data_IF_600958814513
#
_entry.id   IF_600958814513
#
_cell.length_a   1.000
_cell.length_b   1.000
_cell.length_c   1.000
_cell.angle_alpha   90.00
_cell.angle_beta   90.00
_cell.angle_gamma   90.00
#
_symmetry.space_group_name_H-M   'P 1'
#
loop_
_entity.id
_entity.type
_entity.pdbx_description
1 polymer ?
#
# COMPACT_ATOMS: atom_id res chain seq x y z
N UNK A 1 -31.66 3.73 -70.10
CA UNK A 1 -31.70 3.18 -69.46
C UNK A 1 -30.29 3.31 -68.16
N UNK A 2 -30.16 3.97 -67.10
CA UNK A 2 -29.25 4.39 -66.46
C UNK A 2 -29.25 3.59 -64.91
N UNK A 3 -28.68 2.78 -64.68
CA UNK A 3 -28.67 2.47 -63.44
C UNK A 3 -27.57 3.24 -62.50
N UNK A 4 -28.92 3.98 -61.05
CA UNK A 4 -27.91 4.29 -60.11
C UNK A 4 -27.32 3.37 -58.90
N UNK A 5 -26.03 3.28 -58.33
CA UNK A 5 -26.15 2.95 -57.68
C UNK A 5 -25.60 3.77 -56.95
N UNK A 6 -26.61 3.54 -55.65
CA UNK A 6 -27.23 3.71 -54.09
C UNK A 6 -26.06 3.34 -53.08
N UNK A 7 -24.71 4.47 -52.71
CA UNK A 7 -23.65 4.12 -51.67
C UNK A 7 -24.29 4.20 -50.51
N UNK A 8 -24.57 3.55 -49.52
CA UNK A 8 -24.58 3.88 -48.17
C UNK A 8 -23.42 3.87 -47.20
N UNK A 9 -22.78 4.98 -46.69
CA UNK A 9 -21.86 4.66 -45.98
C UNK A 9 -22.45 4.01 -44.35
N UNK A 10 -21.27 2.91 -44.41
CA UNK A 10 -21.09 2.27 -43.49
C UNK A 10 -20.33 3.05 -42.47
N UNK A 11 -21.30 3.41 -40.99
CA UNK A 11 -20.70 4.30 -39.69
C UNK A 11 -20.33 2.89 -39.27
N UNK A 12 -19.05 3.19 -38.76
CA UNK A 12 -17.68 1.83 -37.68
C UNK A 12 -18.19 3.06 -36.60
N UNK A 13 -19.50 2.38 -35.99
CA UNK A 13 -18.81 2.75 -34.31
C UNK A 13 -17.82 2.23 -33.85
N UNK A 14 -16.88 2.95 -33.79
CA UNK A 14 -15.58 2.82 -32.41
C UNK A 14 -16.01 2.93 -30.77
N UNK A 15 -16.66 1.53 -30.71
CA UNK A 15 -16.26 1.14 -28.88
C UNK A 15 -15.02 1.60 -28.14
N UNK A 16 -14.83 2.67 -27.65
CA UNK A 16 -13.90 3.54 -26.94
C UNK A 16 -14.17 2.09 -25.55
N UNK A 17 -13.09 1.25 -25.83
CA UNK A 17 -13.21 0.62 -24.01
C UNK A 17 -12.31 1.34 -23.29
N UNK A 18 -12.85 1.83 -22.55
CA UNK A 18 -12.33 2.49 -21.18
C UNK A 18 -11.86 1.73 -20.28
N UNK A 19 -10.63 0.95 -20.80
CA UNK A 19 -10.13 0.19 -19.45
C UNK A 19 -9.80 0.85 -18.32
N UNK A 20 -10.59 0.59 -17.26
CA UNK A 20 -10.68 0.93 -15.80
C UNK A 20 -9.05 0.42 -15.12
N UNK A 21 -8.06 1.26 -15.40
CA UNK A 21 -6.81 0.86 -14.92
C UNK A 21 -7.23 0.68 -13.13
N UNK A 22 -7.19 -0.51 -12.67
CA UNK A 22 -7.08 -0.23 -11.19
C UNK A 22 -5.64 -0.15 -10.89
N UNK A 23 -5.97 1.07 -9.55
CA UNK A 23 -4.52 1.83 -9.50
C UNK A 23 -3.52 0.15 -8.60
N UNK A 24 -2.82 0.18 -8.90
CA UNK A 24 -1.52 -0.43 -8.73
C UNK A 24 -1.49 -0.20 -6.62
N UNK A 25 -1.63 -1.29 -6.30
CA UNK A 25 -2.04 -1.21 -5.08
C UNK A 25 -1.05 -0.46 -3.87
N UNK A 26 0.03 -0.14 -4.58
CA UNK A 26 1.51 1.08 -3.83
C UNK A 26 0.59 2.91 -3.87
N UNK A 27 -0.30 2.66 -5.15
CA UNK A 27 -0.85 4.40 -4.69
C UNK A 27 -1.65 4.23 -3.33
N UNK A 28 -2.55 3.50 -3.04
CA UNK A 28 -3.37 3.77 -1.61
C UNK A 28 -2.35 4.05 -0.16
N UNK A 29 -1.35 3.12 -0.75
CA UNK A 29 -0.31 3.70 0.48
C UNK A 29 0.33 4.94 0.66
N UNK A 30 0.48 5.58 -0.53
CA UNK A 30 1.55 6.72 -0.52
C UNK A 30 0.09 8.03 -0.94
N UNK A 31 -1.21 7.80 -1.13
CA UNK A 31 -2.23 8.60 -0.68
C UNK A 31 -2.80 9.38 0.33
N UNK A 32 -2.73 7.15 1.24
CA UNK A 32 -3.29 8.03 2.70
C UNK A 32 -2.02 8.06 3.79
N UNK A 33 -0.79 8.21 3.60
CA UNK A 33 0.75 8.84 4.04
C UNK A 33 0.47 9.66 3.89
N UNK A 34 0.41 11.08 2.61
CA UNK A 34 0.38 11.65 2.41
C UNK A 34 -0.88 12.66 2.92
N UNK A 35 -2.22 12.12 2.63
CA UNK A 35 -3.52 12.63 3.18
C UNK A 35 -3.48 12.58 4.73
N UNK A 36 -2.56 11.71 5.53
CA UNK A 36 -2.69 11.95 7.39
C UNK A 36 -1.33 12.30 7.77
N UNK A 37 -0.57 13.00 7.00
CA UNK A 37 0.70 12.85 6.72
C UNK A 37 1.67 11.92 8.30
N UNK A 38 1.40 10.84 7.54
CA UNK A 38 2.24 9.62 8.20
C UNK A 38 3.24 8.97 6.99
N UNK A 39 3.53 8.28 7.43
CA UNK A 39 4.85 7.59 6.87
C UNK A 39 4.12 6.26 5.84
N UNK A 40 4.45 6.23 4.16
CA UNK A 40 3.88 4.76 3.49
C UNK A 40 4.98 3.54 3.95
N UNK A 41 5.87 3.82 4.58
CA UNK A 41 6.36 2.56 4.95
C UNK A 41 6.17 2.34 6.13
N UNK A 42 5.58 2.66 7.32
CA UNK A 42 5.73 3.04 8.41
C UNK A 42 3.87 1.98 7.93
N UNK A 43 3.20 2.43 7.40
CA UNK A 43 1.76 2.33 7.52
C UNK A 43 1.87 0.40 7.24
N UNK A 44 2.80 0.04 5.75
CA UNK A 44 3.00 -1.38 5.37
C UNK A 44 3.79 -1.76 6.33
N UNK A 45 4.46 -1.42 7.42
CA UNK A 45 5.18 -2.29 9.05
C UNK A 45 4.31 -2.64 9.88
N UNK A 46 2.73 -1.64 9.51
CA UNK A 46 1.40 -1.78 10.48
C UNK A 46 1.05 -3.01 9.87
N UNK A 47 1.18 -3.00 8.92
CA UNK A 47 -0.31 -3.91 7.95
C UNK A 47 0.71 -5.18 7.70
N UNK A 48 1.91 -5.43 7.58
CA UNK A 48 2.83 -6.92 7.99
C UNK A 48 2.39 -7.61 9.18
N UNK A 49 2.58 -6.51 10.14
CA UNK A 49 2.57 -6.93 11.47
C UNK A 49 0.83 -7.38 11.97
N UNK A 50 -0.04 -6.82 11.54
CA UNK A 50 -1.21 -6.84 11.83
C UNK A 50 -2.15 -8.47 10.74
N UNK A 51 -1.52 -8.25 9.90
CA UNK A 51 -2.52 -9.49 9.13
C UNK A 51 -1.56 -9.98 8.25
N UNK A 52 0.19 -9.52 7.99
CA UNK A 52 0.70 -10.32 7.12
C UNK A 52 0.35 -9.89 5.87
N UNK A 53 -0.52 -8.83 5.84
CA UNK A 53 -0.68 -8.21 4.28
C UNK A 53 -2.00 -9.28 4.11
N UNK A 54 -2.41 -9.98 5.03
CA UNK A 54 -4.23 -10.17 4.11
C UNK A 54 -5.58 -9.76 4.90
N UNK A 55 -6.37 -9.11 3.54
CA UNK A 55 -6.80 -8.12 3.80
C UNK A 55 -8.61 -8.71 4.32
N UNK A 56 -8.20 -9.95 4.17
CA UNK A 56 -9.45 -11.12 4.78
C UNK A 56 -9.46 -11.51 6.36
N UNK A 57 -8.75 -11.22 6.95
CA UNK A 57 -8.07 -11.11 8.34
C UNK A 57 -9.36 -10.65 9.26
N UNK A 58 -9.95 -11.75 10.30
CA UNK A 58 -10.43 -11.54 10.66
C UNK A 58 -10.20 -11.71 12.34
N UNK A 59 -9.33 -10.82 13.33
CA UNK A 59 -9.06 -11.31 15.01
C UNK A 59 -10.69 -11.35 16.00
N UNK A 60 -10.32 -11.82 16.70
CA UNK A 60 -11.65 -11.98 17.91
C UNK A 60 -10.91 -11.75 19.30
N UNK A 61 -11.29 -11.25 19.90
CA UNK A 61 -11.02 -10.23 21.46
C UNK A 61 -11.56 -10.68 22.62
N UNK A 62 -11.43 -10.85 23.34
CA UNK A 62 -11.90 -11.56 24.64
C UNK A 62 -12.95 -10.73 24.60
N UNK A 63 -13.23 -9.07 24.49
CA UNK A 63 -14.03 -8.68 24.83
C UNK A 63 -15.06 -8.55 24.11
N UNK A 64 -15.20 -9.32 23.14
CA UNK A 64 -16.29 -9.61 22.18
C UNK A 64 -15.79 -8.91 20.45
N UNK A 65 -14.83 -7.44 21.15
CA UNK A 65 -14.60 -7.25 19.65
C UNK A 65 -13.93 -8.01 18.63
N UNK A 66 -14.16 -7.09 17.51
CA UNK A 66 -13.32 -7.76 16.22
C UNK A 66 -11.74 -7.16 15.84
N UNK A 67 -10.96 -7.58 15.19
CA UNK A 67 -10.08 -6.59 14.26
C UNK A 67 -10.57 -6.87 12.73
N UNK A 68 -10.04 -6.59 11.94
CA UNK A 68 -10.60 -6.28 10.50
C UNK A 68 -9.92 -6.00 9.75
N UNK A 69 -9.76 -7.23 8.15
CA UNK A 69 -8.99 -6.52 6.78
C UNK A 69 -7.72 -6.33 7.21
N UNK A 70 -7.66 -5.60 6.68
CA UNK A 70 -5.74 -5.69 6.39
C UNK A 70 -5.13 -5.00 7.46
N UNK A 71 -5.41 -3.56 7.94
CA UNK A 71 -4.68 -3.01 9.33
C UNK A 71 -5.41 -3.72 10.11
N UNK A 72 -6.38 -4.85 10.37
CA UNK A 72 -6.86 -5.12 11.97
C UNK A 72 -7.42 -4.10 12.67
N UNK A 73 -8.48 -3.06 11.49
CA UNK A 73 -9.22 -2.30 12.38
C UNK A 73 -10.59 -2.84 13.29
N UNK A 74 -10.23 -2.39 14.87
CA UNK A 74 -10.93 -2.51 15.88
C UNK A 74 -12.26 -2.46 15.49
N UNK A 75 -13.33 -3.55 15.82
CA UNK A 75 -15.03 -3.26 15.47
C UNK A 75 -16.02 -2.39 16.36
N UNK A 76 -14.63 -1.50 17.74
CA UNK A 76 -15.33 -0.76 18.06
C UNK A 76 -15.11 0.64 17.59
N UNK A 77 -14.39 0.50 16.66
CA UNK A 77 -14.66 2.14 15.40
C UNK A 77 -15.59 2.36 14.41
N UNK A 78 -16.65 1.27 14.30
CA UNK A 78 -17.67 0.90 13.27
C UNK A 78 -18.53 2.17 13.73
N UNK A 79 -18.91 2.36 14.97
CA UNK A 79 -19.89 3.67 15.09
C UNK A 79 -19.40 4.77 14.07
N UNK A 80 -18.16 4.98 15.06
CA UNK A 80 -17.43 6.24 14.09
C UNK A 80 -17.63 6.39 12.90
N UNK A 81 -17.08 5.37 11.90
CA UNK A 81 -16.55 4.88 10.78
C UNK A 81 -17.87 4.97 10.06
N UNK A 82 -19.17 4.39 10.45
CA UNK A 82 -20.44 4.25 10.20
C UNK A 82 -20.84 6.63 9.54
N UNK A 83 -20.43 7.18 10.62
CA UNK A 83 -21.00 8.56 10.74
C UNK A 83 -20.35 9.37 9.29
N UNK A 84 -19.21 8.35 8.66
CA UNK A 84 -18.84 8.39 7.43
C UNK A 84 -18.91 7.92 6.14
N UNK A 85 -20.31 7.01 6.59
CA UNK A 85 -20.45 6.03 5.45
C UNK A 85 -19.81 4.70 4.83
N UNK A 86 -18.77 4.78 5.87
CA UNK A 86 -17.73 3.48 5.75
C UNK A 86 -18.56 1.94 7.20
N UNK A 87 -18.40 0.82 6.42
CA UNK A 87 -19.06 0.07 7.33
C UNK A 87 -18.59 -1.24 7.26
N UNK A 88 -18.36 -2.19 7.71
CA UNK A 88 -17.85 -3.11 8.54
C UNK A 88 -16.77 -3.95 7.12
N UNK A 89 -17.58 -4.23 5.95
CA UNK A 89 -17.49 -4.70 4.45
C UNK A 89 -16.49 -4.06 3.66
N UNK A 90 -16.74 -2.52 3.97
CA UNK A 90 -15.49 -1.92 3.49
C UNK A 90 -14.22 -2.09 4.19
N UNK A 91 -14.10 -2.56 4.84
CA UNK A 91 -13.28 -2.93 6.00
C UNK A 91 -11.88 -4.51 5.54
N UNK A 92 -12.56 -4.52 4.60
CA UNK A 92 -12.08 -5.71 3.64
C UNK A 92 -11.71 -5.07 2.01
N UNK A 93 -11.77 -4.35 1.74
CA UNK A 93 -11.13 -3.64 1.20
C UNK A 93 -9.51 -2.91 1.29
N UNK A 94 -8.90 -3.33 0.72
CA UNK A 94 -7.34 -2.66 0.94
C UNK A 94 -7.09 -1.65 1.36
N UNK A 95 -7.49 -0.68 0.40
CA UNK A 95 -7.11 0.39 0.22
C UNK A 95 -8.19 1.33 1.14
N UNK A 96 -8.98 1.15 1.63
CA UNK A 96 -9.80 1.19 2.75
C UNK A 96 -9.50 1.01 3.70
N UNK A 97 -9.04 -0.07 4.40
CA UNK A 97 -7.93 -0.75 5.01
C UNK A 97 -6.78 0.48 5.37
N UNK A 98 -6.50 0.30 4.55
CA UNK A 98 -5.21 1.57 4.88
C UNK A 98 -5.46 3.24 5.15
N UNK A 99 -6.76 3.88 4.78
CA UNK A 99 -6.99 4.96 4.69
C UNK A 99 -7.46 5.02 6.66
N UNK A 100 -8.15 3.92 6.70
CA UNK A 100 -9.17 3.83 8.20
C UNK A 100 -7.77 3.54 9.12
N UNK A 101 -6.61 2.97 8.63
CA UNK A 101 -5.25 2.56 9.71
C UNK A 101 -4.96 3.79 9.80
N UNK A 102 -4.20 4.60 8.27
CA UNK A 102 -3.88 5.62 8.41
C UNK A 102 -4.55 6.71 9.49
N UNK A 103 -5.71 6.67 9.42
CA UNK A 103 -6.31 8.26 9.95
C UNK A 103 -6.37 7.81 11.88
N UNK A 104 -5.96 6.75 12.07
CA UNK A 104 -6.50 6.46 13.44
C UNK A 104 -4.94 6.31 14.14
N UNK A 105 -3.79 5.76 13.24
CA UNK A 105 -2.26 6.62 13.53
C UNK A 105 -2.14 8.03 14.06
N UNK A 106 -2.77 8.33 12.74
CA UNK A 106 -2.89 10.37 12.87
C UNK A 106 -3.05 10.85 13.40
N UNK A 107 -4.47 10.21 14.61
CA UNK A 107 -5.38 10.70 15.09
C UNK A 107 -3.92 10.30 17.09
N UNK A 108 -3.43 9.20 16.72
CA UNK A 108 -2.54 8.69 17.93
C UNK A 108 -1.38 9.83 17.91
N UNK A 109 -0.82 9.98 16.79
CA UNK A 109 0.27 10.88 16.25
C UNK A 109 -0.13 12.45 16.80
N UNK A 110 -1.35 12.88 16.51
CA UNK A 110 -1.82 14.21 17.32
C UNK A 110 -1.91 14.10 18.62
N UNK A 111 -2.41 12.93 19.42
CA UNK A 111 -1.85 13.12 20.88
C UNK A 111 -0.74 12.85 21.28
N UNK A 112 -0.23 12.04 20.46
CA UNK A 112 1.59 11.22 21.96
C UNK A 112 2.63 11.57 21.34
N UNK A 113 2.30 13.05 20.10
CA UNK A 113 3.42 13.51 18.81
C UNK A 113 4.37 11.96 17.89
N UNK A 114 4.77 12.58 16.94
CA UNK A 114 5.08 11.93 16.04
C UNK A 114 6.18 10.93 16.58
N UNK A 115 5.80 9.72 17.59
CA UNK A 115 6.63 8.62 18.73
C UNK A 115 6.31 7.54 18.25
N UNK A 116 7.52 6.51 18.56
CA UNK A 116 6.93 5.33 18.80
C UNK A 116 6.22 4.69 19.64
N UNK A 117 5.69 5.45 21.00
CA UNK A 117 4.25 5.27 22.13
C UNK A 117 3.07 5.58 20.68
N UNK A 118 2.99 6.79 19.94
CA UNK A 118 1.97 7.27 19.23
C UNK A 118 1.52 5.80 18.24
N UNK A 119 2.67 4.94 17.59
CA UNK A 119 2.86 3.87 16.69
C UNK A 119 2.46 2.40 17.78
N UNK A 120 2.76 2.91 18.81
CA UNK A 120 2.55 1.58 20.03
C UNK A 120 1.00 1.80 20.44
N UNK A 121 0.66 2.89 20.40
CA UNK A 121 -0.91 3.28 20.53
C UNK A 121 -1.54 2.46 19.48
N UNK A 122 -1.31 2.24 18.69
CA UNK A 122 -2.33 1.40 17.57
C UNK A 122 -3.00 0.26 18.07
N UNK A 123 -1.85 -0.17 18.52
CA UNK A 123 -2.69 -1.85 19.19
C UNK A 123 -2.77 -1.48 20.65
N UNK A 124 -2.20 -0.74 21.64
CA UNK A 124 -2.98 -1.22 22.69
C UNK A 124 -2.51 0.35 23.69
N UNK A 125 -3.83 0.49 24.71
CA UNK A 125 -4.06 1.40 25.20
C UNK A 125 -2.94 1.04 26.58
N UNK A 126 -1.96 0.01 27.01
CA UNK A 126 -1.20 -0.66 27.84
C UNK A 126 0.61 -0.21 27.14
N UNK A 127 1.08 0.62 27.92
CA UNK A 127 2.60 1.03 27.40
C UNK A 127 3.37 -0.42 27.45
N UNK A 128 3.29 -1.17 28.68
CA UNK A 128 4.15 -2.29 28.56
C UNK A 128 3.76 -3.32 26.76
N UNK A 129 2.36 -3.39 26.46
CA UNK A 129 1.98 -3.49 25.48
C UNK A 129 2.30 -2.96 24.57
N UNK A 130 2.30 -1.56 24.43
CA UNK A 130 3.10 -1.12 23.20
C UNK A 130 4.38 -1.18 22.71
N UNK A 131 5.42 -0.74 23.44
CA UNK A 131 6.80 -1.26 23.26
C UNK A 131 6.78 -3.02 22.47
N UNK A 132 6.31 -4.05 22.89
CA UNK A 132 6.34 -5.29 22.04
C UNK A 132 5.72 -4.91 20.84
N UNK A 133 4.83 -4.57 20.59
CA UNK A 133 3.92 -4.44 19.34
C UNK A 133 5.22 -3.08 18.34
N UNK A 134 5.63 -2.34 19.31
CA UNK A 134 6.73 -1.18 18.20
C UNK A 134 7.72 -2.49 18.22
N UNK A 135 8.16 -3.09 18.70
CA UNK A 135 9.66 -4.38 18.22
C UNK A 135 9.35 -4.63 17.04
N UNK A 136 7.84 -4.83 16.87
CA UNK A 136 7.66 -6.36 16.04
C UNK A 136 7.59 -4.95 14.64
N UNK A 137 6.83 -3.81 14.55
CA UNK A 137 6.72 -3.36 13.52
C UNK A 137 8.12 -2.53 12.91
N UNK A 138 8.96 -2.45 13.85
CA UNK A 138 10.15 -2.05 13.83
C UNK A 138 11.31 -3.33 13.07
N UNK A 139 10.89 -4.72 13.15
CA UNK A 139 11.45 -5.53 12.03
C UNK A 139 11.39 -5.58 10.80
N UNK A 140 9.85 -5.22 10.84
CA UNK A 140 9.29 -5.04 9.29
C UNK A 140 9.69 -3.60 8.56
N UNK A 141 10.04 -2.46 9.21
CA UNK A 141 10.61 -1.27 8.90
C UNK A 141 12.40 -1.85 8.13
N UNK A 142 12.87 -2.61 8.96
CA UNK A 142 14.19 -2.66 8.95
C UNK A 142 14.46 -3.45 7.35
N UNK A 143 13.49 -4.69 7.50
CA UNK A 143 13.29 -5.66 6.81
C UNK A 143 13.05 -5.35 5.05
N UNK A 144 12.62 -4.71 4.98
CA UNK A 144 11.69 -3.78 4.06
C UNK A 144 12.82 -2.39 3.41
N UNK A 145 13.63 -1.94 4.18
CA UNK A 145 15.22 -1.70 4.01
C UNK A 145 15.89 -2.06 3.21
N UNK A 146 16.36 -2.99 4.50
CA UNK A 146 17.39 -4.49 3.67
C UNK A 146 17.29 -4.83 2.02
N UNK A 147 16.16 -4.97 2.03
CA UNK A 147 15.40 -5.80 0.53
C UNK A 147 15.53 -4.78 -0.33
N UNK A 148 15.31 -3.89 0.22
CA UNK A 148 15.50 -2.23 -0.77
C UNK A 148 16.74 -1.73 -1.65
N UNK A 149 17.81 -1.75 -0.04
CA UNK A 149 19.31 -1.47 -0.25
C UNK A 149 19.97 -3.30 -0.97
N UNK A 150 19.33 -4.12 -1.10
CA UNK A 150 20.31 -5.31 -1.95
C UNK A 150 19.19 -5.26 -3.08
N UNK A 151 18.25 -4.62 -3.58
CA UNK A 151 17.72 -4.74 -4.97
C UNK A 151 19.00 -3.59 -5.67
N UNK A 152 18.82 -2.56 -4.70
CA UNK A 152 19.92 -1.16 -5.56
C UNK A 152 21.16 -1.45 -5.60
N UNK A 153 21.61 -2.88 -4.97
CA UNK A 153 23.30 -3.03 -5.17
C UNK A 153 23.17 -4.19 -6.27
N UNK A 154 22.32 -5.43 -6.44
CA UNK A 154 22.08 -6.46 -7.14
C UNK A 154 21.94 -5.32 -8.87
N UNK A 155 21.39 -4.79 -8.45
CA UNK A 155 21.00 -3.98 -10.01
C UNK A 155 22.05 -3.38 -10.74
N UNK A 156 23.61 -2.83 -9.63
CA UNK A 156 24.28 -1.75 -10.06
C UNK A 156 25.26 -3.26 -10.45
N UNK A 157 25.48 -4.32 -9.70
CA UNK A 157 26.36 -5.37 -10.52
C UNK A 157 25.98 -6.15 -11.63
N UNK A 158 24.73 -6.20 -11.67
CA UNK A 158 24.74 -6.59 -13.16
C UNK A 158 24.73 -5.67 -14.43
N UNK A 159 24.55 -4.37 -14.17
CA UNK A 159 25.00 -3.84 -15.16
C UNK A 159 26.72 -3.27 -15.40
N UNK A 160 27.48 -3.16 -14.28
CA UNK A 160 28.84 -3.42 -14.13
C UNK A 160 29.34 -4.86 -15.20
N UNK A 161 28.73 -6.03 -14.90
CA UNK A 161 29.04 -6.98 -15.81
C UNK A 161 28.44 -7.20 -17.37
N UNK A 162 27.54 -6.62 -17.77
CA UNK A 162 27.00 -6.46 -18.91
C UNK A 162 28.01 -5.68 -19.75
N UNK A 163 28.55 -4.57 -19.05
CA UNK A 163 29.77 -3.03 -19.82
C UNK A 163 31.02 -3.95 -20.55
N UNK A 164 31.53 -5.38 -19.89
CA UNK A 164 32.78 -5.24 -20.23
C UNK A 164 32.87 -6.40 -21.33
N UNK A 165 32.53 -6.63 -22.45
CA UNK A 165 33.11 -7.32 -23.68
C UNK A 165 33.30 -6.31 -24.68
N UNK A 166 33.84 -5.20 -25.47
CA UNK A 166 34.22 -4.88 -26.41
C UNK A 166 35.50 -4.08 -26.17
N UNK A 167 36.80 -4.84 -26.96
CA UNK A 167 37.72 -4.33 -26.82
C UNK A 167 37.90 -3.25 -28.29
N UNK A 168 38.63 -2.53 -28.02
CA UNK A 168 39.01 -1.07 -29.07
C UNK A 168 39.60 -2.02 -30.19
N UNK A 169 38.98 -2.08 -31.48
CA UNK A 169 40.18 -2.12 -32.51
C UNK A 169 40.80 -1.47 -32.61
N UNK A 170 41.95 -1.30 -32.87
CA UNK A 170 42.96 -0.60 -33.21
C UNK A 170 43.39 -0.37 -34.66
N UNK A 171 42.63 0.48 -35.58
CA UNK A 171 43.00 0.63 -36.71
C UNK A 171 44.55 1.26 -36.99
N UNK A 172 45.18 0.35 -37.61
CA UNK A 172 46.87 1.65 -37.92
C UNK A 172 46.18 1.60 -38.90
N UNK A 173 46.67 3.30 -39.61
CA UNK A 173 46.88 3.59 -40.41
C UNK A 173 48.06 3.87 -41.27
N UNK A 174 48.29 3.92 -42.34
CA UNK A 174 49.92 3.59 -43.09
C UNK A 174 51.18 5.11 -42.68
#
# INVERSE_FOLDING_TARGET
MRKTASWAPTAALITAIVTLAALPAHACWDEAAARYRVSSELLYAIARTESALDPQVVGRNRNGTRDIGLMQINSAWLPTLAAHGIGERDLFDPCMSIYVGAWILAGNVQRLGYTWDAVGAYNAANPALRRAYVDKVRRHLRSADDSAHRARHGATRTAVTRGDHRAPVVATLP
#
